data_IF_609098788015
#
_entry.id   IF_609098788015
#
_cell.length_a   1.000
_cell.length_b   1.000
_cell.length_c   1.000
_cell.angle_alpha   90.00
_cell.angle_beta   90.00
_cell.angle_gamma   90.00
#
_symmetry.space_group_name_H-M   'P 1'
#
loop_
_entity.id
_entity.type
_entity.pdbx_description
1 polymer ?
#
# COMPACT_ATOMS: atom_id res chain seq x y z
N UNK A 1 -20.03 3.04 1.40
CA UNK A 1 -19.63 1.53 1.74
C UNK A 1 -20.10 0.82 0.74
N UNK A 2 -19.38 -0.16 0.20
CA UNK A 2 -20.15 -0.87 -1.24
C UNK A 2 -20.23 -1.92 -0.24
N UNK A 3 -21.92 -2.77 -0.60
CA UNK A 3 -22.61 -3.81 -0.19
C UNK A 3 -21.50 -4.82 0.12
N UNK A 4 -20.49 -5.15 -0.72
CA UNK A 4 -19.48 -6.41 0.17
C UNK A 4 -18.54 -5.85 1.33
N UNK A 5 -18.52 -4.41 1.68
CA UNK A 5 -17.44 -4.25 2.40
C UNK A 5 -18.15 -4.24 3.59
N UNK A 6 -19.83 -4.36 4.03
CA UNK A 6 -20.36 -4.61 4.89
C UNK A 6 -20.70 -6.32 5.21
N UNK A 7 -20.45 -7.00 4.15
CA UNK A 7 -21.25 -8.38 4.15
C UNK A 7 -19.67 -9.06 4.99
N UNK A 8 -18.16 -8.29 5.00
CA UNK A 8 -17.25 -8.86 5.53
C UNK A 8 -17.37 -8.59 6.78
N UNK A 9 -17.83 -7.29 7.35
CA UNK A 9 -18.16 -6.99 8.41
C UNK A 9 -18.89 -7.73 9.36
N UNK A 10 -19.95 -8.22 9.37
CA UNK A 10 -21.17 -8.65 9.37
C UNK A 10 -21.01 -10.05 9.62
N UNK A 11 -19.83 -10.97 8.51
CA UNK A 11 -19.63 -11.95 9.03
C UNK A 11 -18.41 -12.17 10.04
N UNK A 12 -17.76 -10.99 10.21
CA UNK A 12 -16.61 -10.92 11.45
C UNK A 12 -17.36 -10.72 12.71
N UNK A 13 -18.19 -10.01 12.99
CA UNK A 13 -19.29 -9.81 13.72
C UNK A 13 -19.88 -11.19 14.33
N UNK A 14 -20.29 -12.08 13.10
CA UNK A 14 -21.34 -13.42 13.36
C UNK A 14 -20.64 -14.05 13.95
N UNK A 15 -19.03 -14.27 13.60
CA UNK A 15 -17.85 -15.17 14.31
C UNK A 15 -17.73 -16.03 13.17
N UNK A 16 -18.39 -16.38 12.11
CA UNK A 16 -18.46 -17.17 11.15
C UNK A 16 -16.69 -17.53 10.49
N UNK A 17 -16.31 -15.65 9.94
CA UNK A 17 -15.18 -15.59 9.98
C UNK A 17 -14.29 -14.67 11.02
N UNK A 18 -13.89 -15.30 12.22
CA UNK A 18 -13.30 -14.03 12.64
C UNK A 18 -12.06 -14.08 12.35
N UNK A 19 -11.70 -12.98 11.41
CA UNK A 19 -10.72 -12.14 11.01
C UNK A 19 -10.38 -11.15 11.68
N UNK A 20 -10.86 -10.59 12.37
CA UNK A 20 -10.38 -9.75 13.27
C UNK A 20 -11.07 -8.29 12.50
N UNK A 21 -11.38 -8.30 11.47
CA UNK A 21 -10.79 -6.95 10.39
C UNK A 21 -11.94 -5.73 10.96
N UNK A 22 -13.18 -6.19 11.77
CA UNK A 22 -13.86 -5.21 12.57
C UNK A 22 -13.13 -4.18 14.09
N UNK A 23 -12.23 -5.52 14.20
CA UNK A 23 -11.05 -4.40 15.51
C UNK A 23 -10.57 -3.55 14.89
N UNK A 24 -9.73 -4.41 13.95
CA UNK A 24 -8.90 -3.69 12.96
C UNK A 24 -9.19 -2.42 12.39
N UNK A 25 -10.36 -2.06 12.07
CA UNK A 25 -10.49 -0.75 11.45
C UNK A 25 -11.48 0.10 12.32
N UNK A 26 -11.74 -0.44 13.54
CA UNK A 26 -11.96 -0.09 14.97
C UNK A 26 -11.05 1.07 15.31
N UNK A 27 -9.79 0.15 15.12
CA UNK A 27 -8.32 1.17 15.78
C UNK A 27 -7.51 1.51 14.80
N UNK A 28 -7.93 1.76 13.76
CA UNK A 28 -6.65 2.05 12.32
C UNK A 28 -7.81 3.19 11.95
N UNK A 29 -8.66 4.32 12.48
CA UNK A 29 -9.33 5.01 12.08
C UNK A 29 -8.36 6.31 11.99
N UNK A 30 -7.09 6.89 12.26
CA UNK A 30 -6.30 7.59 11.67
C UNK A 30 -6.14 7.54 10.62
N UNK A 31 -5.67 8.63 9.56
CA UNK A 31 -5.42 8.24 7.84
C UNK A 31 -3.94 8.02 8.19
N UNK A 32 -3.67 7.47 7.33
CA UNK A 32 -1.98 6.52 7.23
C UNK A 32 -1.32 7.58 6.25
N UNK A 33 -0.27 7.82 6.88
CA UNK A 33 0.76 8.60 5.63
C UNK A 33 1.41 7.97 5.31
N UNK A 34 1.58 7.69 3.67
CA UNK A 34 2.04 6.98 2.55
C UNK A 34 3.48 7.93 2.12
N UNK A 35 4.88 7.84 2.24
CA UNK A 35 5.92 8.19 1.54
C UNK A 35 6.48 7.80 0.36
N UNK A 36 6.01 8.26 -0.84
CA UNK A 36 6.81 7.16 -2.06
C UNK A 36 7.98 8.23 -2.34
N UNK A 37 9.21 7.89 -2.40
CA UNK A 37 10.56 8.56 -3.08
C UNK A 37 10.97 7.81 -4.46
N UNK A 38 11.66 9.14 -5.56
CA UNK A 38 11.98 8.58 -6.70
C UNK A 38 13.15 9.42 -6.90
N UNK A 39 14.33 8.68 -6.81
CA UNK A 39 15.80 9.61 -7.26
C UNK A 39 16.19 9.02 -8.69
N UNK A 40 16.79 10.10 -9.57
CA UNK A 40 16.73 10.13 -10.73
C UNK A 40 18.36 10.47 -11.02
N UNK A 41 18.99 9.84 -11.58
CA UNK A 41 20.63 10.04 -12.16
C UNK A 41 20.62 9.97 -13.48
N UNK A 42 21.09 11.00 -14.06
CA UNK A 42 21.52 11.14 -15.74
C UNK A 42 23.01 10.60 -15.56
N UNK A 43 23.03 9.23 -16.54
CA UNK A 43 24.18 8.93 -16.94
C UNK A 43 24.74 9.68 -18.76
N UNK A 44 25.07 10.50 -18.73
CA UNK A 44 25.49 11.21 -20.20
C UNK A 44 24.23 11.89 -20.76
N UNK A 45 24.15 11.90 -21.88
CA UNK A 45 22.82 12.34 -22.32
C UNK A 45 22.19 11.25 -22.47
N UNK A 46 22.04 10.15 -22.61
CA UNK A 46 21.51 9.23 -23.07
C UNK A 46 20.92 8.25 -22.12
N UNK A 47 21.85 8.10 -21.31
CA UNK A 47 21.17 7.01 -20.09
C UNK A 47 20.49 7.84 -18.94
N UNK A 48 19.30 7.03 -18.40
CA UNK A 48 19.10 7.51 -17.01
C UNK A 48 19.03 6.08 -16.37
N UNK A 49 19.22 5.89 -14.51
CA UNK A 49 19.04 5.52 -13.52
C UNK A 49 18.12 5.84 -13.14
N UNK A 50 16.81 5.57 -12.41
CA UNK A 50 15.99 5.71 -11.66
C UNK A 50 15.81 5.12 -10.52
N UNK A 51 15.87 5.07 -9.01
CA UNK A 51 15.84 4.52 -8.24
C UNK A 51 14.24 4.99 -7.14
N UNK A 52 13.02 3.99 -7.13
CA UNK A 52 12.27 4.37 -6.73
C UNK A 52 11.54 3.22 -5.52
N UNK A 53 11.45 3.96 -4.20
CA UNK A 53 11.28 3.36 -3.06
C UNK A 53 9.82 3.30 -2.72
N UNK A 54 8.53 2.84 -2.79
CA UNK A 54 7.21 3.09 -2.58
C UNK A 54 7.22 2.30 -0.78
N UNK A 55 6.25 2.99 -0.68
CA UNK A 55 6.06 3.35 1.09
C UNK A 55 7.24 3.06 1.71
N UNK A 56 7.97 4.27 1.71
CA UNK A 56 9.42 4.44 2.61
C UNK A 56 9.26 3.97 3.49
N UNK A 57 8.69 4.41 4.42
CA UNK A 57 8.44 4.26 6.11
C UNK A 57 7.79 3.01 6.52
N UNK A 58 7.38 1.79 5.18
CA UNK A 58 6.87 0.61 5.24
C UNK A 58 5.80 0.91 6.63
N UNK A 59 4.90 1.61 6.50
CA UNK A 59 3.34 1.95 7.34
C UNK A 59 2.33 0.82 6.18
N UNK A 60 2.21 -0.55 7.64
CA UNK A 60 0.94 -1.25 7.53
C UNK A 60 -0.20 -0.53 6.90
N UNK A 61 -1.27 -0.42 6.29
CA UNK A 61 -2.29 0.01 5.63
C UNK A 61 -3.69 -0.68 4.54
N UNK A 62 -4.53 -0.64 4.88
CA UNK A 62 -5.48 -1.15 4.05
C UNK A 62 -6.55 -0.45 3.58
N UNK A 63 -6.94 -0.17 2.87
CA UNK A 63 -8.55 0.59 2.37
C UNK A 63 -9.24 0.53 2.68
N UNK A 64 -9.34 -1.66 2.62
CA UNK A 64 -10.77 -2.03 2.64
C UNK A 64 -10.62 -3.22 3.58
N UNK A 65 -11.95 -3.16 4.25
CA UNK A 65 -11.53 -4.76 5.35
C UNK A 65 -11.32 -6.06 4.45
N UNK A 66 -10.10 -6.44 4.81
CA UNK A 66 -9.24 -7.89 4.31
C UNK A 66 -8.55 -7.60 2.98
N UNK A 67 -8.45 -6.31 2.67
CA UNK A 67 -7.36 -5.75 1.53
C UNK A 67 -5.92 -5.13 1.98
N UNK A 68 -5.14 -5.90 2.61
CA UNK A 68 -3.83 -5.31 3.11
C UNK A 68 -2.91 -4.57 1.83
N UNK A 69 -2.71 -3.62 1.97
CA UNK A 69 -2.26 -2.72 0.74
C UNK A 69 -0.51 -3.00 0.88
N UNK A 70 0.68 -2.92 -0.40
CA UNK A 70 1.76 -3.50 -0.37
C UNK A 70 2.67 -2.91 0.77
N UNK A 71 3.31 -3.66 1.10
CA UNK A 71 4.24 -3.54 1.99
C UNK A 71 5.88 -2.20 0.89
N UNK A 72 6.68 -1.96 1.49
CA UNK A 72 7.48 -1.58 1.27
C UNK A 72 8.18 -2.27 0.29
N UNK A 73 8.74 -1.49 -1.25
CA UNK A 73 9.02 -2.06 -2.18
C UNK A 73 10.07 -1.36 -2.81
N UNK A 74 11.30 -1.27 -3.46
CA UNK A 74 12.59 -1.19 -4.43
C UNK A 74 12.34 -1.45 -6.08
N UNK A 75 12.20 -0.29 -6.55
CA UNK A 75 12.62 -0.72 -7.68
C UNK A 75 13.72 0.14 -8.29
N UNK A 76 14.54 0.02 -9.58
CA UNK A 76 15.52 0.45 -9.92
C UNK A 76 14.72 0.30 -12.07
N UNK A 77 15.13 1.22 -12.30
CA UNK A 77 14.48 1.69 -13.48
C UNK A 77 15.68 1.86 -14.66
N UNK A 78 15.95 1.41 -15.88
CA UNK A 78 16.97 2.03 -16.87
C UNK A 78 16.38 2.47 -17.83
N UNK A 79 16.55 3.78 -18.30
CA UNK A 79 16.20 4.32 -19.61
C UNK A 79 17.82 5.00 -20.36
N UNK A 80 17.05 4.79 -21.54
CA UNK A 80 17.80 5.03 -22.88
C UNK A 80 16.79 5.56 -23.81
N UNK A 81 17.65 6.64 -23.85
CA UNK A 81 16.80 7.77 -25.42
C UNK A 81 17.52 8.01 -25.98
N UNK A 82 17.52 7.22 -27.29
CA UNK A 82 17.42 7.08 -28.56
C UNK A 82 17.33 8.83 -29.21
#
# INVERSE_FOLDING_TARGET
VRNIDRAFVDLDESGLLPTGVGQWMATHTTGDWILDTRFGWRIGEHQRITFIVNNLTNTEYAVRPLAIEPMRSYQVQFTYSH
#
